data_IF_399379134488
#
_entry.id   IF_399379134488
#
_cell.length_a   1.000
_cell.length_b   1.000
_cell.length_c   1.000
_cell.angle_alpha   90.00
_cell.angle_beta   90.00
_cell.angle_gamma   90.00
#
_symmetry.space_group_name_H-M   'P 1'
#
loop_
_entity.id
_entity.type
_entity.pdbx_description
1 polymer ?
#
# COMPACT_ATOMS: atom_id res chain seq x y z
N UNK A 1 2.11 -24.68 4.67
CA UNK A 1 1.89 -24.26 3.34
C UNK A 1 3.50 -25.03 2.94
N UNK A 2 3.16 -26.03 2.33
CA UNK A 2 4.64 -26.68 1.61
C UNK A 2 5.23 -25.72 0.00
N UNK A 3 6.22 -25.52 0.20
CA UNK A 3 6.51 -24.60 -0.62
C UNK A 3 6.66 -25.57 -1.84
N UNK A 4 6.23 -26.51 -2.28
CA UNK A 4 6.58 -27.16 -3.29
C UNK A 4 5.30 -27.57 -4.18
N UNK A 5 4.16 -27.57 -3.04
CA UNK A 5 2.47 -27.24 -3.28
C UNK A 5 2.48 -25.65 -4.19
N UNK A 6 3.42 -24.86 -4.34
CA UNK A 6 2.96 -22.97 -4.73
C UNK A 6 3.48 -23.42 -6.25
N UNK A 7 2.28 -22.64 -7.32
CA UNK A 7 2.59 -22.48 -8.26
C UNK A 7 4.12 -21.92 -8.73
N UNK A 8 4.77 -22.11 -9.86
CA UNK A 8 5.82 -21.77 -10.49
C UNK A 8 5.64 -19.72 -10.60
N UNK A 9 6.62 -19.17 -10.81
CA UNK A 9 6.54 -17.65 -10.80
C UNK A 9 5.79 -17.40 -11.92
N UNK A 10 5.93 -18.38 -12.57
CA UNK A 10 5.37 -18.00 -14.36
C UNK A 10 4.05 -18.25 -14.32
N UNK A 11 3.67 -19.25 -13.73
CA UNK A 11 2.32 -19.41 -13.38
C UNK A 11 1.73 -18.35 -12.70
N UNK A 12 1.63 -18.10 -11.80
CA UNK A 12 1.32 -17.05 -11.08
C UNK A 12 1.50 -15.64 -11.82
N UNK A 13 2.51 -14.84 -12.82
CA UNK A 13 1.87 -14.20 -13.69
C UNK A 13 0.99 -14.11 -14.59
N UNK A 14 1.00 -15.86 -15.21
CA UNK A 14 -0.01 -15.90 -16.02
C UNK A 14 -1.16 -16.03 -15.96
N UNK A 15 -1.53 -16.79 -14.74
CA UNK A 15 -2.84 -16.91 -13.44
C UNK A 15 -3.27 -15.22 -13.16
N UNK A 16 -2.23 -14.00 -12.67
CA UNK A 16 -2.87 -12.80 -13.02
C UNK A 16 -3.55 -11.71 -13.89
N UNK A 17 -2.43 -12.53 -15.31
CA UNK A 17 -2.70 -11.62 -16.48
C UNK A 17 -4.02 -11.86 -16.71
N UNK A 18 -4.27 -13.35 -16.55
CA UNK A 18 -6.01 -13.98 -16.84
C UNK A 18 -7.22 -13.64 -15.89
N UNK A 19 -6.75 -13.01 -14.74
CA UNK A 19 -7.86 -12.79 -13.79
C UNK A 19 -8.36 -11.38 -14.07
N UNK A 20 -7.02 -10.41 -14.39
CA UNK A 20 -6.95 -8.89 -15.17
C UNK A 20 -7.79 -9.17 -16.51
N UNK A 21 -7.76 -9.73 -17.57
CA UNK A 21 -8.75 -10.01 -18.91
C UNK A 21 -10.00 -10.21 -18.55
N UNK A 22 -10.55 -11.47 -17.35
CA UNK A 22 -11.32 -11.68 -17.39
C UNK A 22 -12.47 -10.63 -16.75
N UNK A 23 -11.78 -9.80 -15.36
CA UNK A 23 -12.51 -8.92 -14.82
C UNK A 23 -12.71 -7.74 -15.51
N UNK A 24 -11.92 -7.55 -16.41
CA UNK A 24 -11.80 -6.04 -17.33
C UNK A 24 -12.95 -6.37 -18.23
N UNK A 25 -12.85 -7.64 -19.16
CA UNK A 25 -14.36 -8.27 -20.00
C UNK A 25 -15.44 -7.84 -19.22
N UNK A 26 -15.66 -8.20 -17.84
CA UNK A 26 -16.43 -8.38 -17.03
C UNK A 26 -17.41 -6.89 -16.88
N UNK A 27 -16.05 -5.86 -17.02
CA UNK A 27 -16.22 -4.42 -16.85
C UNK A 27 -15.75 -3.75 -15.40
N UNK A 28 -15.20 -4.70 -14.77
CA UNK A 28 -14.60 -4.03 -13.46
C UNK A 28 -13.12 -3.27 -13.90
N UNK A 29 -12.95 -2.57 -13.35
CA UNK A 29 -11.97 -1.60 -13.03
C UNK A 29 -10.69 -2.36 -11.70
N UNK A 30 -9.62 -2.18 -12.64
CA UNK A 30 -8.57 -2.63 -11.79
C UNK A 30 -8.10 -1.34 -10.80
N UNK A 31 -8.55 -1.30 -9.65
CA UNK A 31 -8.20 -0.50 -8.41
C UNK A 31 -5.93 -0.62 -8.07
N UNK A 32 -6.26 -1.93 -7.72
CA UNK A 32 -4.27 -2.08 -7.55
C UNK A 32 -4.55 -3.66 -6.69
N UNK A 33 -3.41 -4.35 -7.16
CA UNK A 33 -2.76 -5.40 -6.30
C UNK A 33 -3.76 -6.07 -6.72
N UNK A 34 -5.05 -6.82 -6.02
CA UNK A 34 -5.72 -7.85 -6.10
C UNK A 34 -7.61 -6.96 -5.81
N UNK A 35 -7.61 -5.92 -5.88
CA UNK A 35 -8.62 -5.36 -6.02
C UNK A 35 -9.33 -4.65 -7.52
N UNK A 36 -10.66 -5.27 -7.52
CA UNK A 36 -11.12 -4.73 -8.66
C UNK A 36 -12.60 -3.98 -8.18
N UNK A 37 -12.90 -3.36 -8.80
CA UNK A 37 -14.51 -2.47 -8.49
C UNK A 37 -15.47 -2.48 -9.49
N UNK A 38 -16.43 -2.04 -9.80
CA UNK A 38 -16.80 -1.99 -10.65
C UNK A 38 -17.19 -0.34 -10.92
N UNK A 39 -17.40 0.38 -12.47
CA UNK A 39 -16.74 1.74 -12.60
C UNK A 39 -17.27 2.91 -11.74
N UNK A 40 -18.68 2.78 -11.08
CA UNK A 40 -19.59 3.37 -10.59
C UNK A 40 -18.81 2.95 -8.89
N UNK A 41 -18.14 1.94 -8.32
CA UNK A 41 -17.73 1.71 -7.27
C UNK A 41 -17.29 3.07 -6.47
N UNK A 42 -17.10 3.10 -5.25
CA UNK A 42 -17.16 4.46 -4.67
C UNK A 42 -14.86 4.13 -4.99
N UNK A 43 -14.04 2.65 -4.49
CA UNK A 43 -13.11 2.99 -4.58
C UNK A 43 -12.53 3.29 -6.12
N UNK A 44 -13.09 2.71 -6.78
CA UNK A 44 -13.08 3.38 -8.40
C UNK A 44 -12.74 5.15 -8.81
N UNK A 45 -14.00 5.53 -8.24
CA UNK A 45 -14.35 6.76 -8.40
C UNK A 45 -12.94 7.55 -7.43
N UNK A 46 -12.62 7.32 -6.54
CA UNK A 46 -11.60 7.48 -5.71
C UNK A 46 -10.51 7.58 -6.25
N UNK A 47 -10.13 6.27 -6.99
CA UNK A 47 -9.21 6.07 -7.97
C UNK A 47 -8.87 7.17 -9.03
N UNK A 48 -10.17 7.53 -9.69
CA UNK A 48 -9.94 8.48 -11.43
C UNK A 48 -10.29 9.59 -10.35
N UNK A 49 -10.52 10.19 -9.24
CA UNK A 49 -10.04 11.39 -8.35
C UNK A 49 -9.18 11.90 -7.91
N UNK A 50 -7.77 10.59 -8.02
CA UNK A 50 -6.69 10.81 -6.65
C UNK A 50 -6.84 11.25 -5.38
N UNK A 51 -8.15 10.23 -5.15
CA UNK A 51 -8.26 10.46 -3.56
C UNK A 51 -8.63 8.86 -2.83
N UNK A 52 -8.00 8.06 -3.47
CA UNK A 52 -7.52 6.91 -3.21
C UNK A 52 -6.92 6.14 -1.96
N UNK A 53 -7.08 6.04 -0.79
CA UNK A 53 -6.40 5.85 0.66
C UNK A 53 -6.03 4.77 0.72
N UNK A 54 -5.28 3.95 1.55
CA UNK A 54 -5.08 2.51 1.99
C UNK A 54 -4.33 2.58 3.53
N UNK A 55 -4.91 1.62 4.03
CA UNK A 55 -4.84 0.91 5.43
C UNK A 55 -4.30 -0.52 5.66
N UNK A 56 -4.36 -1.05 6.92
CA UNK A 56 -3.85 -2.45 6.87
C UNK A 56 -5.11 -3.71 6.25
N UNK A 57 -6.17 -3.10 6.37
CA UNK A 57 -7.09 -3.97 5.50
C UNK A 57 -7.69 -3.73 3.70
N UNK A 58 -6.36 -2.85 2.83
CA UNK A 58 -6.94 -2.88 1.72
C UNK A 58 -6.98 -1.24 1.48
N UNK A 59 -7.58 -1.16 0.16
CA UNK A 59 -7.76 0.54 0.14
C UNK A 59 -9.22 1.04 0.66
N UNK A 60 -9.05 2.31 0.89
CA UNK A 60 -10.42 3.11 1.12
C UNK A 60 -10.47 3.95 0.66
N UNK A 61 -12.01 4.60 0.60
CA UNK A 61 -12.41 5.91 0.24
C UNK A 61 -12.06 7.49 1.44
N UNK A 62 -11.70 6.56 2.84
CA UNK A 62 -11.55 7.00 3.67
C UNK A 62 -9.91 8.33 3.94
N UNK A 63 -9.92 9.53 4.31
CA UNK A 63 -8.82 10.18 3.85
C UNK A 63 -7.95 9.32 5.24
N UNK A 64 -6.74 9.90 5.34
CA UNK A 64 -5.83 9.23 6.38
C UNK A 64 -6.10 9.71 7.87
N UNK A 65 -7.05 9.05 8.29
CA UNK A 65 -8.01 9.10 9.54
C UNK A 65 -7.19 7.65 10.48
N UNK A 66 -7.55 8.26 12.00
CA UNK A 66 -7.28 7.23 13.19
C UNK A 66 -8.12 6.31 12.56
N UNK A 67 -7.80 4.70 12.70
CA UNK A 67 -7.73 3.44 13.01
C UNK A 67 -7.54 2.73 14.16
N UNK A 68 -8.71 2.28 14.75
CA UNK A 68 -9.17 1.76 15.49
C UNK A 68 -9.42 0.25 14.83
N UNK A 69 -8.12 -1.30 15.11
CA UNK A 69 -8.15 -2.01 15.17
C UNK A 69 -9.42 -3.13 15.44
N UNK A 70 -10.06 -3.60 15.62
CA UNK A 70 -11.13 -4.69 16.71
C UNK A 70 -10.91 -5.80 16.11
N UNK A 71 -10.57 -6.96 17.27
CA UNK A 71 -10.45 -8.10 16.82
C UNK A 71 -9.16 -8.68 17.09
N UNK A 72 -8.78 -10.04 17.19
CA UNK A 72 -7.44 -10.33 17.53
C UNK A 72 -6.31 -10.07 16.04
N UNK A 73 -5.43 -9.84 16.58
CA UNK A 73 -4.69 -9.46 15.19
C UNK A 73 -4.92 -7.99 14.63
N UNK A 74 -5.74 -7.61 15.03
CA UNK A 74 -6.00 -6.46 14.47
C UNK A 74 -4.75 -5.37 14.60
N UNK A 75 -4.66 -4.41 13.72
CA UNK A 75 -3.77 -3.40 13.48
C UNK A 75 -4.77 -2.29 13.83
N UNK A 76 -4.09 -1.16 14.42
CA UNK A 76 -4.70 -0.28 14.42
C UNK A 76 -3.59 1.05 14.50
N UNK A 77 -3.89 2.30 13.91
CA UNK A 77 -3.30 3.61 13.76
C UNK A 77 -3.64 4.88 14.68
N UNK A 78 -3.27 5.41 15.35
CA UNK A 78 -3.42 6.67 16.14
C UNK A 78 -2.20 7.74 15.85
N UNK A 79 -2.76 8.91 15.45
CA UNK A 79 -1.22 9.72 14.70
C UNK A 79 -0.25 9.02 14.58
N UNK A 80 0.65 9.10 14.54
CA UNK A 80 2.20 9.12 13.97
C UNK A 80 2.22 7.71 15.07
N UNK A 81 1.23 6.84 15.36
CA UNK A 81 1.73 5.44 16.14
C UNK A 81 1.05 4.43 15.39
N UNK A 82 1.57 3.18 15.35
CA UNK A 82 0.85 2.14 14.85
C UNK A 82 1.12 0.73 16.60
N UNK A 83 -0.41 0.56 15.94
CA UNK A 83 -0.67 -1.00 17.28
C UNK A 83 -1.20 -2.29 16.93
N UNK A 84 -0.90 -3.07 17.51
CA UNK A 84 -1.36 -4.75 17.42
C UNK A 84 -1.83 -4.94 18.28
N UNK A 85 -3.34 -5.63 17.90
CA UNK A 85 -3.72 -6.50 19.04
C UNK A 85 -3.31 -7.48 19.52
N UNK A 86 -3.25 -8.46 20.55
CA UNK A 86 -3.03 -9.88 20.76
C UNK A 86 -3.36 -11.06 19.77
N UNK A 87 -2.75 -11.39 18.97
CA UNK A 87 -2.60 -12.70 18.49
C UNK A 87 -3.55 -13.73 17.85
N UNK A 88 -3.82 -14.20 19.17
CA UNK A 88 -4.92 -15.70 19.54
C UNK A 88 -5.94 -15.16 20.36
N UNK A 89 -7.37 -15.92 20.38
CA UNK A 89 -8.22 -15.13 21.31
C UNK A 89 -8.35 -15.04 22.46
N UNK A 90 -7.62 -16.40 23.03
CA UNK A 90 -7.02 -16.74 24.40
C UNK A 90 -6.63 -15.00 24.62
N UNK A 91 -5.37 -14.83 24.76
CA UNK A 91 -4.75 -13.49 24.99
C UNK A 91 -6.00 -12.68 25.18
N UNK A 92 -6.32 -12.26 24.17
CA UNK A 92 -6.67 -11.21 23.41
C UNK A 92 -8.54 -11.07 23.99
N UNK A 93 -9.09 -12.46 25.10
CA UNK A 93 -9.95 -11.70 25.92
C UNK A 93 -9.43 -12.00 27.08
N UNK A 94 -8.25 -12.20 27.48
CA UNK A 94 -7.80 -12.22 28.67
C UNK A 94 -7.32 -11.00 29.19
N UNK A 95 -6.91 -10.41 28.32
CA UNK A 95 -6.44 -8.61 28.53
C UNK A 95 -7.73 -7.99 28.45
N UNK A 96 -9.24 -8.42 27.62
CA UNK A 96 -10.37 -7.47 27.92
C UNK A 96 -10.78 -7.72 29.05
N UNK A 97 -10.70 -9.33 30.01
CA UNK A 97 -11.59 -9.45 31.00
C UNK A 97 -10.76 -8.55 31.95
N UNK A 98 -9.67 -8.43 32.05
CA UNK A 98 -8.79 -7.75 32.92
C UNK A 98 -9.15 -5.77 33.25
N UNK A 99 -10.11 -5.59 31.84
CA UNK A 99 -9.80 -3.96 31.53
C UNK A 99 -9.20 -3.58 30.65
N UNK A 100 -8.35 -4.26 30.06
CA UNK A 100 -7.02 -3.90 29.37
C UNK A 100 -7.35 -3.85 27.74
N UNK A 101 -7.04 -2.47 27.23
CA UNK A 101 -6.58 -2.58 25.79
C UNK A 101 -5.96 -4.12 25.56
N UNK A 102 -6.52 -4.82 24.34
CA UNK A 102 -5.57 -6.38 23.93
C UNK A 102 -4.17 -5.92 23.28
N UNK A 103 -3.52 -4.40 23.10
CA UNK A 103 -2.34 -4.35 22.36
C UNK A 103 -1.61 -5.36 22.97
N UNK A 104 -0.51 -5.28 22.41
CA UNK A 104 0.80 -6.65 22.24
C UNK A 104 1.55 -5.93 21.97
N UNK A 105 1.56 -4.74 20.71
CA UNK A 105 2.83 -4.41 20.09
C UNK A 105 2.40 -2.69 19.68
N UNK A 106 3.22 -1.77 19.43
CA UNK A 106 3.24 -0.78 19.50
C UNK A 106 4.50 -0.28 18.27
N UNK A 107 4.66 0.61 17.78
CA UNK A 107 5.53 1.41 17.17
C UNK A 107 5.29 2.94 16.97
N UNK A 108 6.27 3.56 17.32
CA UNK A 108 6.14 5.03 17.11
C UNK A 108 6.98 5.22 16.12
N UNK A 109 6.12 6.29 15.19
CA UNK A 109 6.55 6.74 13.96
C UNK A 109 7.87 7.58 13.90
N UNK A 110 8.78 7.52 13.51
CA UNK A 110 10.07 8.90 13.10
C UNK A 110 9.13 9.76 12.50
N UNK A 111 10.32 10.81 12.19
CA UNK A 111 9.70 11.98 10.59
C UNK A 111 10.22 10.65 9.17
N UNK A 112 11.21 10.22 9.66
CA UNK A 112 11.51 9.79 8.48
C UNK A 112 10.13 8.59 8.19
N UNK A 113 10.06 7.92 9.16
CA UNK A 113 8.91 6.51 8.68
C UNK A 113 7.59 7.27 8.13
N UNK A 114 6.91 8.39 8.65
CA UNK A 114 6.26 9.40 8.00
C UNK A 114 6.32 9.99 6.59
N UNK A 115 7.61 10.46 6.19
CA UNK A 115 7.85 10.76 4.69
C UNK A 115 7.85 9.40 3.82
N UNK A 116 8.24 8.43 4.49
CA UNK A 116 8.35 7.11 3.27
C UNK A 116 7.10 6.51 2.89
N UNK A 117 6.02 7.26 4.49
CA UNK A 117 4.74 6.39 4.25
C UNK A 117 4.29 7.61 3.20
N UNK A 118 4.30 8.57 3.39
CA UNK A 118 3.47 9.38 1.81
C UNK A 118 4.06 9.18 1.13
N UNK A 119 5.22 8.61 0.45
CA UNK A 119 5.99 7.88 -0.70
C UNK A 119 5.08 6.81 -0.98
N UNK A 120 5.14 5.84 -0.20
CA UNK A 120 4.30 4.26 -0.27
C UNK A 120 3.15 4.90 -0.98
N UNK A 121 2.34 5.49 0.22
CA UNK A 121 0.84 5.84 -0.21
C UNK A 121 0.70 6.53 -1.30
N UNK A 122 1.20 7.54 -2.18
CA UNK A 122 1.76 7.90 -3.07
C UNK A 122 1.60 6.94 -4.51
N UNK A 123 2.60 6.57 -4.68
CA UNK A 123 2.96 4.88 -5.26
C UNK A 123 1.66 3.75 -5.38
N UNK A 124 1.34 3.51 -3.98
CA UNK A 124 0.09 2.33 -3.85
C UNK A 124 -1.18 2.84 -4.42
N UNK A 125 -1.33 3.95 -4.31
CA UNK A 125 -2.98 4.42 -4.26
C UNK A 125 -3.00 5.03 -5.96
N UNK A 126 -2.07 5.73 -6.05
CA UNK A 126 -1.75 6.67 -7.84
C UNK A 126 -1.20 5.97 -8.58
N UNK A 127 0.18 5.44 -8.43
CA UNK A 127 0.88 4.95 -9.44
C UNK A 127 1.82 5.95 -9.61
N UNK A 128 2.25 7.34 -8.92
CA UNK A 128 2.27 8.30 -8.88
C UNK A 128 3.21 9.33 -7.80
N UNK A 129 4.39 9.54 -8.06
CA UNK A 129 4.67 10.77 -6.96
C UNK A 129 5.43 12.30 -7.33
N UNK A 130 5.00 12.78 -6.92
CA UNK A 130 5.13 13.81 -7.78
C UNK A 130 6.54 14.67 -6.64
N UNK A 131 7.69 15.39 -6.99
CA UNK A 131 8.73 15.40 -5.87
C UNK A 131 8.35 16.92 -5.59
N UNK A 132 8.12 17.74 -6.02
CA UNK A 132 7.67 19.42 -5.56
C UNK A 132 6.58 19.25 -4.23
N UNK A 133 5.38 18.59 -4.71
CA UNK A 133 4.68 18.22 -3.73
C UNK A 133 5.19 18.40 -2.09
N UNK A 134 6.19 16.88 -1.91
CA UNK A 134 6.51 16.17 -1.23
C UNK A 134 7.88 17.10 -0.53
N UNK A 135 8.16 17.62 -1.67
CA UNK A 135 9.72 18.27 -1.09
C UNK A 135 8.72 19.69 -0.02
N UNK A 136 7.79 19.53 -0.63
CA UNK A 136 7.17 21.48 0.17
C UNK A 136 6.84 20.68 1.03
N UNK A 137 6.05 19.67 1.33
CA UNK A 137 5.21 19.18 2.86
C UNK A 137 5.92 18.79 3.38
N UNK A 138 7.42 18.25 3.34
CA UNK A 138 8.36 17.75 4.35
C UNK A 138 9.76 18.34 4.51
N UNK A 139 9.71 19.98 3.63
CA UNK A 139 11.23 20.02 4.24
C UNK A 139 12.38 19.81 3.36
N UNK A 140 12.48 18.92 2.48
CA UNK A 140 13.45 17.75 2.33
C UNK A 140 13.77 18.09 0.66
N UNK A 141 14.89 17.69 0.10
CA UNK A 141 14.78 17.25 -0.87
C UNK A 141 15.18 15.97 -1.58
N UNK A 142 14.04 15.50 -2.10
CA UNK A 142 13.65 14.35 -2.51
C UNK A 142 14.78 13.54 -3.00
N UNK A 143 15.60 13.81 -3.99
CA UNK A 143 16.95 13.54 -4.74
C UNK A 143 17.93 13.32 -3.94
N UNK A 144 18.16 13.80 -2.36
CA UNK A 144 19.57 14.19 -1.88
C UNK A 144 18.57 12.78 -0.58
N UNK A 145 17.35 13.12 -0.31
CA UNK A 145 16.94 12.01 0.97
C UNK A 145 16.89 10.68 0.60
N UNK A 146 16.47 10.80 -1.10
CA UNK A 146 16.34 9.34 -1.53
C UNK A 146 17.20 9.05 -2.47
N UNK A 147 18.29 9.16 -2.50
CA UNK A 147 19.67 8.88 -3.15
C UNK A 147 19.61 7.63 -3.58
N UNK A 148 19.42 6.73 -2.71
CA UNK A 148 19.79 5.64 -2.57
C UNK A 148 18.68 4.48 -3.21
N UNK A 149 17.76 4.93 -2.76
CA UNK A 149 16.23 4.23 -3.77
C UNK A 149 16.29 4.53 -4.63
N UNK A 150 16.29 6.06 -5.10
CA UNK A 150 16.49 6.28 -6.62
C UNK A 150 17.83 5.77 -7.44
N UNK A 151 18.72 5.43 -6.64
CA UNK A 151 19.39 4.37 -8.01
C UNK A 151 18.91 2.90 -7.88
N UNK A 152 18.71 2.97 -6.98
CA UNK A 152 18.12 1.12 -7.29
C UNK A 152 16.72 1.45 -8.07
N UNK A 153 16.11 1.61 -8.39
CA UNK A 153 14.78 2.26 -9.36
C UNK A 153 15.48 2.16 -10.85
N UNK A 154 16.91 2.55 -10.95
CA UNK A 154 17.02 2.24 -12.45
C UNK A 154 16.86 0.88 -13.25
N UNK A 155 17.61 -0.25 -12.50
CA UNK A 155 16.96 -1.24 -12.16
C UNK A 155 15.45 -1.65 -13.21
N UNK A 156 14.69 -1.22 -12.16
CA UNK A 156 13.63 -1.22 -12.29
C UNK A 156 12.59 -0.36 -13.75
N UNK A 157 13.34 0.92 -13.58
CA UNK A 157 13.41 1.65 -14.92
C UNK A 157 13.73 0.50 -16.08
N UNK A 158 14.59 0.35 -16.34
CA UNK A 158 15.75 -0.42 -17.21
C UNK A 158 14.56 -1.61 -17.58
N UNK A 159 13.62 -2.11 -16.99
CA UNK A 159 13.10 -3.29 -17.37
C UNK A 159 11.29 -2.42 -17.26
N UNK A 160 11.29 -1.47 -17.61
CA UNK A 160 10.31 -0.97 -17.81
C UNK A 160 9.15 -0.96 -17.15
N UNK A 161 9.02 -1.18 -15.72
CA UNK A 161 8.07 -1.26 -14.57
C UNK A 161 8.13 0.61 -13.68
N UNK A 162 9.17 1.09 -14.23
CA UNK A 162 8.60 2.61 -13.73
C UNK A 162 9.38 3.59 -14.29
N UNK A 163 9.02 5.03 -14.74
CA UNK A 163 9.75 5.74 -15.13
C UNK A 163 9.86 6.79 -14.02
N UNK A 164 11.12 7.52 -14.31
CA UNK A 164 11.75 8.43 -13.13
C UNK A 164 12.16 9.49 -13.87
N UNK A 165 11.57 11.05 -13.67
CA UNK A 165 11.71 12.10 -14.43
C UNK A 165 12.69 13.02 -13.59
N UNK A 166 12.70 14.47 -13.69
CA UNK A 166 13.18 15.32 -13.19
C UNK A 166 11.62 15.59 -12.30
N UNK A 167 10.56 15.74 -12.76
CA UNK A 167 9.32 15.84 -11.50
C UNK A 167 8.82 14.70 -10.58
N UNK A 168 9.08 13.80 -11.04
CA UNK A 168 8.50 12.43 -10.52
C UNK A 168 8.94 10.77 -10.95
N UNK A 169 8.45 10.22 -10.20
CA UNK A 169 8.33 9.30 -10.96
C UNK A 169 7.04 8.43 -11.01
N UNK A 170 6.51 7.74 -12.14
CA UNK A 170 5.70 7.10 -12.48
C UNK A 170 5.26 5.41 -12.31
N UNK A 171 4.39 4.62 -11.81
CA UNK A 171 4.56 3.07 -12.16
C UNK A 171 3.98 3.11 -13.74
N UNK A 172 4.56 2.22 -14.60
CA UNK A 172 4.13 1.93 -15.68
C UNK A 172 2.50 0.82 -15.54
N UNK A 173 2.13 0.68 -16.81
CA UNK A 173 0.96 -0.57 -16.72
C UNK A 173 1.44 -1.91 -16.29
N UNK A 174 2.90 -2.09 -16.70
CA UNK A 174 3.15 -3.38 -16.40
C UNK A 174 4.17 -3.30 -15.10
N UNK A 175 4.89 -2.14 -14.85
CA UNK A 175 5.00 -1.82 -13.07
C UNK A 175 3.90 -2.11 -11.79
N UNK A 176 2.34 -1.87 -12.33
CA UNK A 176 1.56 -2.09 -11.15
C UNK A 176 1.55 -3.60 -10.99
N UNK A 177 1.53 -4.24 -11.89
CA UNK A 177 1.46 -5.86 -11.34
C UNK A 177 2.76 -6.23 -10.30
N UNK A 178 3.65 -5.30 -10.36
CA UNK A 178 4.68 -5.28 -9.51
C UNK A 178 4.96 -4.47 -8.23
N UNK A 179 3.95 -3.80 -8.14
CA UNK A 179 4.00 -2.24 -7.00
C UNK A 179 4.12 -2.47 -5.92
N UNK A 180 4.40 -3.62 -5.73
CA UNK A 180 4.27 -4.23 -4.04
C UNK A 180 6.13 -4.73 -3.69
N UNK A 181 6.20 -5.10 -4.94
CA UNK A 181 7.96 -5.85 -5.20
C UNK A 181 9.06 -5.32 -4.65
#
# INVERSE_FOLDING_TARGET
IVWADLPMASSKVSMLARSLEAFSTAGYVYVGMDHFALPEDALAVAKRQGRLHRNFQGYSTQPDCDLIGLGVSAIGRVGATYSQNAKTLEDYYDLLNQGRLPVVRGLALTRDDLVRRAVIMAIMCQGELLFEPLEQAWLINVRDYFASELEQLKELEQQGLVMVSNEGLEVTAMGWYFVRA
#
